data_IF_846642102889
#
_entry.id   IF_846642102889
#
_cell.length_a   1.000
_cell.length_b   1.000
_cell.length_c   1.000
_cell.angle_alpha   90.00
_cell.angle_beta   90.00
_cell.angle_gamma   90.00
#
_symmetry.space_group_name_H-M   'P 1'
#
loop_
_entity.id
_entity.type
_entity.pdbx_description
1 polymer ?
#
# COMPACT_ATOMS: atom_id res chain seq x y z
N UNK A 1 -29.04 8.95 6.59
CA UNK A 1 -28.15 9.44 7.79
C UNK A 1 -28.05 7.96 8.38
N UNK A 2 -26.82 7.54 7.64
CA UNK A 2 -26.76 6.12 7.74
C UNK A 2 -25.94 5.40 8.91
N UNK A 3 -26.20 5.19 10.28
CA UNK A 3 -25.28 5.23 11.30
C UNK A 3 -23.86 3.68 11.06
N UNK A 4 -23.01 4.66 10.86
CA UNK A 4 -21.20 4.28 11.17
C UNK A 4 -21.66 3.41 12.66
N UNK A 5 -22.34 1.90 12.40
CA UNK A 5 -21.83 1.00 13.38
C UNK A 5 -20.03 0.56 13.67
N UNK A 6 -19.91 1.28 15.02
CA UNK A 6 -18.87 0.88 15.49
C UNK A 6 -18.76 -0.64 15.85
N UNK A 7 -18.62 -1.65 15.55
CA UNK A 7 -18.37 -2.77 16.71
C UNK A 7 -16.51 -3.22 16.41
N UNK A 8 -16.40 -3.06 18.01
CA UNK A 8 -14.85 -3.04 18.15
C UNK A 8 -13.45 -3.58 17.29
N UNK A 9 -14.02 -4.36 16.26
CA UNK A 9 -13.11 -4.86 15.61
C UNK A 9 -13.65 -5.04 14.01
N UNK A 10 -14.34 -3.87 13.72
CA UNK A 10 -14.84 -3.07 12.19
C UNK A 10 -14.86 -1.49 12.27
N UNK A 11 -14.21 -1.03 11.31
CA UNK A 11 -14.38 0.15 10.59
C UNK A 11 -14.96 0.42 9.42
N UNK A 12 -15.87 1.18 9.49
CA UNK A 12 -16.17 1.64 8.17
C UNK A 12 -16.09 3.20 7.48
N UNK A 13 -16.01 3.30 6.12
CA UNK A 13 -15.93 4.79 5.75
C UNK A 13 -15.85 4.96 4.09
N UNK A 14 -15.68 5.77 3.22
CA UNK A 14 -15.61 5.90 1.89
C UNK A 14 -14.44 5.02 1.41
N UNK A 15 -14.56 4.87 0.42
CA UNK A 15 -13.69 4.24 -0.79
C UNK A 15 -12.90 5.08 -1.56
N UNK A 16 -11.52 5.29 -1.19
CA UNK A 16 -10.37 6.32 -1.81
C UNK A 16 -9.86 5.21 -2.89
N UNK A 17 -9.42 6.52 -4.10
CA UNK A 17 -9.44 5.69 -5.12
C UNK A 17 -8.02 6.67 -5.44
N UNK A 18 -6.96 6.09 -5.55
CA UNK A 18 -5.64 6.76 -6.27
C UNK A 18 -5.95 7.47 -7.26
N UNK A 19 -6.47 8.63 -7.78
CA UNK A 19 -6.47 9.65 -8.91
C UNK A 19 -5.51 9.83 -9.47
N UNK A 20 -4.88 10.47 -11.07
CA UNK A 20 -4.00 10.64 -11.51
C UNK A 20 -3.00 11.50 -10.76
N UNK A 21 -1.46 11.60 -10.72
CA UNK A 21 -0.99 12.15 -9.94
C UNK A 21 -0.45 11.98 -8.24
N UNK A 22 -1.24 10.67 -7.84
CA UNK A 22 -0.90 9.71 -6.67
C UNK A 22 -1.61 10.14 -6.13
N UNK A 23 -2.80 11.11 -5.87
CA UNK A 23 -3.84 11.75 -4.98
C UNK A 23 -5.08 10.76 -4.36
N UNK A 24 -5.26 10.90 -3.34
CA UNK A 24 -6.17 10.29 -2.94
C UNK A 24 -7.45 10.60 -3.06
N UNK A 25 -8.45 10.38 -3.43
CA UNK A 25 -9.68 10.84 -3.54
C UNK A 25 -11.17 10.04 -3.35
N UNK A 26 -11.63 10.32 -2.27
CA UNK A 26 -13.00 9.65 -2.39
C UNK A 26 -13.80 9.40 -3.29
N UNK A 27 -13.93 7.67 -3.38
CA UNK A 27 -15.58 8.36 -4.69
C UNK A 27 -16.45 8.39 -3.68
N UNK A 28 -17.35 9.19 -4.48
CA UNK A 28 -18.63 9.45 -4.88
C UNK A 28 -19.75 8.59 -4.32
N UNK A 29 -19.57 7.24 -4.52
CA UNK A 29 -19.85 6.02 -4.42
C UNK A 29 -19.62 5.17 -4.04
N UNK A 30 -20.26 4.12 -3.46
CA UNK A 30 -19.00 3.14 -2.55
C UNK A 30 -19.20 3.29 -1.16
N UNK A 31 -19.20 1.99 -0.15
CA UNK A 31 -18.61 2.08 1.02
C UNK A 31 -17.51 0.80 1.36
N UNK A 32 -16.25 0.88 2.06
CA UNK A 32 -15.56 0.17 2.52
C UNK A 32 -15.60 0.27 3.65
N UNK A 33 -15.09 -1.42 3.98
CA UNK A 33 -15.27 -2.00 5.55
C UNK A 33 -13.71 -2.48 6.14
N UNK A 34 -13.21 -2.40 7.04
CA UNK A 34 -12.07 -3.33 7.41
C UNK A 34 -12.68 -3.43 8.95
N UNK A 35 -12.28 -5.33 8.72
CA UNK A 35 -12.65 -5.82 10.03
C UNK A 35 -10.85 -6.64 10.03
N UNK A 36 -11.20 -6.91 11.30
CA UNK A 36 -10.11 -7.30 11.63
C UNK A 36 -10.49 -8.87 12.18
N UNK A 37 -10.09 -9.44 11.75
CA UNK A 37 -10.00 -11.35 11.78
C UNK A 37 -8.65 -11.69 12.82
N UNK A 38 -9.00 -12.95 12.98
CA UNK A 38 -7.51 -13.13 14.46
C UNK A 38 -5.94 -13.19 13.31
N UNK A 39 -6.35 -13.24 12.12
CA UNK A 39 -4.30 -13.45 11.73
C UNK A 39 -4.52 -12.52 10.44
N UNK A 40 -5.52 -11.60 9.94
CA UNK A 40 -6.11 -11.08 8.74
C UNK A 40 -6.71 -9.60 8.93
N UNK A 41 -6.49 -8.80 8.02
CA UNK A 41 -7.54 -7.56 7.71
C UNK A 41 -7.93 -7.62 6.24
N UNK A 42 -9.28 -7.67 6.78
CA UNK A 42 -10.13 -8.12 5.38
C UNK A 42 -11.04 -7.02 4.87
N UNK A 43 -10.70 -6.19 3.89
CA UNK A 43 -11.02 -5.30 3.42
C UNK A 43 -12.78 -5.91 2.62
N UNK A 44 -13.55 -5.27 2.80
CA UNK A 44 -14.78 -5.54 1.94
C UNK A 44 -15.07 -3.95 1.42
N UNK A 45 -14.91 -3.61 0.08
CA UNK A 45 -15.60 -2.89 -0.56
C UNK A 45 -16.96 -2.80 -1.65
N UNK A 46 -17.34 -2.20 -1.64
CA UNK A 46 -18.86 -2.38 -2.16
C UNK A 46 -18.76 -1.42 -2.89
N UNK A 47 -18.55 -0.88 -4.62
CA UNK A 47 -19.01 -0.04 -5.80
C UNK A 47 -20.69 -0.03 -6.18
N UNK A 48 -21.14 0.53 -7.12
CA UNK A 48 -22.12 0.58 -8.21
C UNK A 48 -21.96 -0.51 -8.53
N UNK A 49 -20.80 -1.40 -8.97
CA UNK A 49 -20.61 -2.71 -10.41
C UNK A 49 -19.89 -3.54 -9.83
N UNK A 50 -18.96 -3.43 -8.53
CA UNK A 50 -17.82 -4.76 -8.16
C UNK A 50 -18.45 -4.50 -7.07
N UNK A 51 -18.11 -5.92 -5.89
CA UNK A 51 -17.80 -5.69 -4.82
C UNK A 51 -16.98 -6.85 -4.52
N UNK A 52 -15.66 -5.90 -3.61
CA UNK A 52 -14.12 -6.43 -3.81
C UNK A 52 -14.06 -7.22 -2.31
N UNK A 53 -13.20 -8.02 -2.30
CA UNK A 53 -12.64 -8.35 -0.85
C UNK A 53 -11.24 -8.52 -1.36
N UNK A 54 -10.76 -8.06 -0.20
CA UNK A 54 -8.89 -7.84 -0.09
C UNK A 54 -8.91 -8.81 1.27
N UNK A 55 -7.94 -9.58 1.50
CA UNK A 55 -7.70 -10.08 2.74
C UNK A 55 -6.07 -9.84 3.09
N UNK A 56 -5.68 -9.01 3.65
CA UNK A 56 -4.02 -8.99 3.91
C UNK A 56 -3.78 -9.41 5.35
N UNK A 57 -3.02 -10.38 5.12
CA UNK A 57 -2.47 -11.07 6.51
C UNK A 57 -1.22 -9.74 7.06
N UNK A 58 -1.82 -9.91 8.63
CA UNK A 58 -1.40 -8.95 9.90
C UNK A 58 0.23 -8.86 9.82
N UNK A 59 0.80 -9.96 9.26
CA UNK A 59 2.11 -10.01 9.37
C UNK A 59 3.08 -9.43 7.88
N UNK A 60 2.03 -8.86 7.33
CA UNK A 60 2.53 -7.89 5.63
C UNK A 60 2.26 -6.93 6.22
N UNK A 61 1.41 -6.08 7.34
CA UNK A 61 0.95 -4.43 7.89
C UNK A 61 2.28 -4.43 8.37
N UNK A 62 2.95 -3.33 7.75
CA UNK A 62 4.32 -2.64 8.70
C UNK A 62 3.52 -1.28 9.38
N UNK A 63 2.53 -0.85 8.81
CA UNK A 63 1.99 0.64 9.90
C UNK A 63 0.63 0.73 9.05
N UNK A 64 -0.03 1.40 10.31
CA UNK A 64 -1.56 1.87 10.46
C UNK A 64 -1.66 2.88 10.70
N UNK A 65 -1.84 3.79 10.63
CA UNK A 65 -2.39 5.21 10.86
C UNK A 65 -3.35 6.19 10.04
N UNK A 66 -4.40 7.10 11.26
CA UNK A 66 -4.96 7.90 10.88
C UNK A 66 -4.32 9.55 10.51
N UNK A 67 -4.21 10.05 8.70
CA UNK A 67 -3.28 10.87 8.32
C UNK A 67 -4.44 12.04 8.08
N UNK A 68 -4.28 13.08 8.68
CA UNK A 68 -5.29 14.31 8.15
C UNK A 68 -4.56 15.30 7.08
N UNK A 69 -5.32 15.21 6.09
CA UNK A 69 -4.61 16.27 4.98
C UNK A 69 -5.91 17.12 4.07
N UNK A 70 -5.40 18.07 3.96
CA UNK A 70 -6.42 19.55 3.19
C UNK A 70 -6.82 18.77 2.01
N UNK A 71 -8.20 19.61 1.46
CA UNK A 71 -8.62 19.25 0.38
C UNK A 71 -7.91 19.75 -1.00
N UNK A 72 -6.88 19.20 -1.40
CA UNK A 72 -5.60 19.86 -1.99
C UNK A 72 -6.67 20.17 -3.90
N UNK A 73 -7.59 20.12 -4.09
CA UNK A 73 -8.46 20.92 -5.08
C UNK A 73 -8.89 22.36 -4.50
N UNK A 74 -9.35 22.43 -3.10
CA UNK A 74 -9.19 24.06 -2.90
C UNK A 74 -7.98 24.81 -2.71
N UNK A 75 -7.11 24.05 -2.60
CA UNK A 75 -5.68 24.68 -2.42
C UNK A 75 -5.48 24.96 -4.10
N UNK A 76 -5.44 24.24 -5.13
CA UNK A 76 -5.55 24.65 -6.35
C UNK A 76 -6.57 25.42 -7.22
N UNK A 77 -7.56 25.75 -6.36
CA UNK A 77 -8.68 26.57 -6.64
C UNK A 77 -8.34 28.05 -6.43
N UNK A 78 -7.25 27.41 -4.83
CA UNK A 78 -7.59 28.85 -4.22
C UNK A 78 -6.23 29.77 -4.90
N UNK A 79 -5.07 29.13 -5.14
CA UNK A 79 -4.13 29.49 -6.56
C UNK A 79 -4.75 30.43 -7.41
N UNK A 80 -5.58 29.49 -7.97
CA UNK A 80 -5.88 29.66 -9.35
C UNK A 80 -7.11 31.03 -9.36
N UNK A 81 -7.43 31.22 -8.39
CA UNK A 81 -8.39 32.17 -8.11
C UNK A 81 -8.19 33.34 -7.53
N UNK A 82 -6.88 33.24 -7.16
CA UNK A 82 -6.20 34.52 -6.37
C UNK A 82 -5.97 35.93 -6.68
N UNK A 83 -5.87 35.74 -7.92
CA UNK A 83 -6.14 37.12 -8.82
C UNK A 83 -7.34 37.92 -9.19
N UNK A 84 -8.73 36.76 -8.96
CA UNK A 84 -9.81 37.40 -9.03
C UNK A 84 -10.05 37.87 -7.23
N UNK A 85 -9.87 39.45 -7.24
CA UNK A 85 -10.15 40.01 -5.82
C UNK A 85 -9.94 39.34 -4.62
N UNK A 86 -9.03 38.42 -4.18
CA UNK A 86 -8.69 37.82 -3.24
C UNK A 86 -9.87 36.64 -3.18
N UNK A 87 -10.51 36.43 -3.90
CA UNK A 87 -11.48 35.00 -3.70
C UNK A 87 -10.67 33.76 -3.51
N UNK A 88 -9.48 34.08 -4.10
CA UNK A 88 -8.88 32.58 -3.91
C UNK A 88 -8.60 32.52 -2.20
N UNK A 89 -7.79 33.54 -1.48
CA UNK A 89 -8.06 33.24 -0.11
C UNK A 89 -9.22 32.65 0.62
N UNK A 90 -10.13 32.76 0.16
CA UNK A 90 -11.43 32.23 0.46
C UNK A 90 -11.50 30.38 0.88
N UNK A 91 -10.93 30.23 -0.41
CA UNK A 91 -10.47 28.65 -0.47
C UNK A 91 -9.51 28.33 -0.05
N UNK A 92 -8.10 28.97 -0.14
CA UNK A 92 -6.95 28.34 0.96
C UNK A 92 -7.29 28.36 2.55
N UNK A 93 -8.11 29.25 2.68
CA UNK A 93 -9.00 29.44 4.33
C UNK A 93 -9.79 28.01 4.14
N UNK A 94 -10.42 27.62 3.79
CA UNK A 94 -11.64 26.40 3.25
C UNK A 94 -10.60 25.55 3.64
N UNK A 95 -9.37 25.02 2.88
CA UNK A 95 -8.64 24.07 2.74
C UNK A 95 -8.22 23.92 4.26
N UNK A 96 -7.78 24.95 5.21
CA UNK A 96 -7.54 24.58 6.53
C UNK A 96 -8.53 24.34 7.11
N UNK A 97 -9.62 24.75 6.64
CA UNK A 97 -11.02 24.38 7.90
C UNK A 97 -11.79 23.22 7.22
N UNK A 98 -11.54 22.87 6.53
CA UNK A 98 -12.17 21.45 5.99
C UNK A 98 -11.02 20.50 5.68
N UNK A 99 -10.49 19.90 6.93
CA UNK A 99 -9.39 18.27 6.52
C UNK A 99 -10.45 17.47 6.46
N UNK A 100 -9.74 16.51 5.53
CA UNK A 100 -10.30 15.13 5.41
C UNK A 100 -9.02 14.71 6.36
N UNK A 101 -9.92 13.40 7.29
CA UNK A 101 -9.13 11.97 7.71
C UNK A 101 -9.07 11.22 6.74
N UNK A 102 -7.86 10.77 6.86
CA UNK A 102 -7.69 9.07 5.86
C UNK A 102 -6.73 7.85 6.98
N UNK A 103 -7.39 6.89 6.85
CA UNK A 103 -6.84 6.15 7.66
C UNK A 103 -5.98 5.15 6.55
N UNK A 104 -4.77 4.90 6.81
CA UNK A 104 -4.11 4.51 5.56
C UNK A 104 -3.42 3.40 6.11
N UNK A 105 -2.85 2.18 5.56
CA UNK A 105 -2.76 0.60 5.92
C UNK A 105 -1.26 0.55 5.00
N UNK A 106 -0.39 0.36 5.17
CA UNK A 106 0.97 0.08 4.55
C UNK A 106 1.03 -0.93 4.75
N UNK A 107 1.04 -1.85 3.52
CA UNK A 107 1.90 -3.41 3.40
C UNK A 107 2.83 -3.32 2.79
N UNK A 108 3.00 -4.50 2.46
CA UNK A 108 4.98 -4.69 1.74
C UNK A 108 5.01 -3.96 0.50
N UNK A 109 3.85 -4.50 -0.21
CA UNK A 109 3.46 -4.10 -1.56
C UNK A 109 2.33 -3.08 -2.07
N UNK A 110 1.23 -3.03 -1.32
CA UNK A 110 -0.27 -2.11 -1.51
C UNK A 110 -0.08 -1.15 -0.33
N UNK A 111 -0.46 0.00 -0.62
CA UNK A 111 -1.05 1.25 0.44
C UNK A 111 -2.87 1.53 0.28
N UNK A 112 -3.29 0.57 1.06
CA UNK A 112 -5.19 0.58 1.07
C UNK A 112 -4.97 2.06 1.82
N UNK A 113 -6.19 3.07 1.48
CA UNK A 113 -6.79 3.79 2.16
C UNK A 113 -8.18 4.21 2.61
N UNK A 114 -8.61 4.55 3.87
CA UNK A 114 -10.14 4.39 3.71
C UNK A 114 -10.90 5.93 4.21
N UNK A 115 -11.49 6.32 4.13
CA UNK A 115 -11.80 8.16 4.14
C UNK A 115 -12.42 8.38 5.63
N UNK A 116 -11.98 8.34 6.52
CA UNK A 116 -12.92 8.62 7.91
C UNK A 116 -13.90 9.69 7.99
N UNK A 117 -15.30 9.76 8.69
CA UNK A 117 -15.89 10.33 8.72
C UNK A 117 -16.47 10.48 10.27
N UNK A 118 -16.92 11.49 10.74
CA UNK A 118 -17.14 11.43 12.24
C UNK A 118 -16.23 11.64 13.18
N UNK A 119 -16.19 11.02 14.34
CA UNK A 119 -15.27 11.18 15.40
C UNK A 119 -14.05 9.85 15.03
N UNK A 120 -12.93 10.92 14.80
CA UNK A 120 -11.42 9.82 14.93
C UNK A 120 -11.27 8.61 15.89
N UNK A 121 -11.69 8.81 17.42
CA UNK A 121 -11.46 8.13 18.24
C UNK A 121 -11.86 6.22 17.80
N UNK A 122 -12.70 6.05 17.36
CA UNK A 122 -12.46 4.51 16.86
C UNK A 122 -11.48 4.40 15.69
N UNK A 123 -11.10 5.09 15.15
CA UNK A 123 -10.27 4.92 13.80
C UNK A 123 -8.84 4.29 14.29
N UNK A 124 -8.87 5.61 15.76
CA UNK A 124 -7.34 5.05 16.46
C UNK A 124 -7.08 3.93 17.16
N UNK A 125 -8.10 3.66 17.72
CA UNK A 125 -8.28 2.73 18.80
C UNK A 125 -8.20 1.32 17.69
N UNK A 126 -8.88 1.39 16.24
CA UNK A 126 -8.83 0.34 15.30
C UNK A 126 -7.26 0.48 14.61
N UNK A 127 -6.34 1.10 14.65
CA UNK A 127 -5.65 1.28 14.47
C UNK A 127 -4.60 0.84 15.28
N UNK A 128 -4.68 1.16 16.35
CA UNK A 128 -3.75 0.56 17.76
C UNK A 128 -3.77 -0.43 17.58
N UNK A 129 -5.24 -1.20 17.44
CA UNK A 129 -5.85 -2.94 17.78
C UNK A 129 -5.24 -3.57 16.64
N UNK A 130 -5.04 -3.51 15.46
CA UNK A 130 -4.16 -3.68 14.21
C UNK A 130 -2.58 -4.42 14.21
N UNK A 131 -2.77 -2.41 14.58
CA UNK A 131 -0.40 -2.91 14.72
C UNK A 131 -0.34 -3.16 15.89
N UNK A 132 -0.89 -3.55 17.10
CA UNK A 132 -0.48 -4.33 17.78
C UNK A 132 -0.78 -5.91 17.26
N UNK A 133 -1.77 -6.44 17.18
CA UNK A 133 -1.53 -7.52 16.62
C UNK A 133 -0.86 -8.17 15.60
N UNK A 134 -0.64 -7.20 14.51
CA UNK A 134 0.47 -7.04 13.30
C UNK A 134 2.15 -7.27 14.32
N UNK A 135 2.64 -7.01 15.39
CA UNK A 135 3.59 -7.25 16.01
C UNK A 135 3.69 -8.58 16.76
N UNK A 136 1.95 -8.46 17.29
CA UNK A 136 2.21 -9.94 17.89
C UNK A 136 2.13 -11.05 16.82
N UNK A 137 2.08 -10.87 16.17
CA UNK A 137 1.95 -11.91 15.02
C UNK A 137 3.67 -12.06 13.71
N UNK A 138 3.88 -10.95 13.96
CA UNK A 138 5.71 -11.05 13.52
C UNK A 138 6.66 -11.70 14.64
N UNK A 139 6.08 -11.36 16.14
CA UNK A 139 6.87 -12.31 17.41
C UNK A 139 6.67 -14.06 17.10
N UNK A 140 5.57 -14.13 16.80
CA UNK A 140 5.27 -15.72 17.05
C UNK A 140 5.43 -16.42 15.42
N UNK A 141 5.80 -15.68 14.21
CA UNK A 141 6.33 -16.18 13.39
C UNK A 141 8.22 -16.24 13.61
N UNK A 142 8.09 -14.99 14.32
CA UNK A 142 10.10 -15.27 14.59
C UNK A 142 10.61 -16.55 15.75
N UNK A 143 9.43 -16.28 16.48
CA UNK A 143 9.80 -17.73 17.63
C UNK A 143 9.56 -18.87 16.91
N UNK A 144 9.22 -19.35 16.08
CA UNK A 144 9.34 -20.43 14.97
C UNK A 144 10.51 -20.97 14.63
N UNK A 145 11.09 -20.03 14.14
CA UNK A 145 12.49 -19.90 13.62
C UNK A 145 13.62 -20.19 14.47
N UNK A 146 13.40 -20.29 16.12
CA UNK A 146 14.93 -19.96 16.46
C UNK A 146 14.95 -22.10 17.35
N UNK A 147 15.26 -22.60 16.79
CA UNK A 147 16.50 -23.41 16.81
C UNK A 147 18.09 -23.72 16.85
N UNK A 148 18.92 -24.07 17.36
CA UNK A 148 20.23 -23.62 17.05
C UNK A 148 20.94 -24.74 16.33
N UNK A 149 22.01 -24.48 15.46
CA UNK A 149 23.19 -25.49 15.34
C UNK A 149 24.26 -24.33 15.37
N UNK A 150 25.37 -24.53 16.17
CA UNK A 150 26.75 -24.93 16.12
C UNK A 150 27.71 -23.82 15.30
N UNK A 151 28.10 -22.79 15.79
CA UNK A 151 29.38 -22.70 15.36
C UNK A 151 30.37 -23.68 15.69
N UNK A 152 31.98 -23.69 16.00
CA UNK A 152 32.78 -23.03 14.90
C UNK A 152 34.13 -23.97 13.77
N UNK A 153 34.02 -23.59 12.52
CA UNK A 153 35.45 -23.74 12.63
C UNK A 153 36.03 -23.26 10.89
N UNK A 154 36.85 -22.43 11.21
CA UNK A 154 37.48 -21.34 10.06
C UNK A 154 37.63 -22.12 8.74
N UNK A 155 38.17 -21.90 7.55
CA UNK A 155 38.67 -22.43 6.54
C UNK A 155 38.20 -21.26 5.65
N UNK A 156 39.28 -20.58 4.63
CA UNK A 156 38.46 -20.26 3.49
C UNK A 156 38.30 -20.89 2.49
N UNK A 157 37.55 -20.44 1.73
CA UNK A 157 36.92 -20.91 0.36
C UNK A 157 35.85 -20.13 -0.35
N UNK A 158 37.08 -19.67 -1.12
CA UNK A 158 36.24 -18.75 -2.24
C UNK A 158 35.37 -19.09 -3.70
N UNK A 159 33.60 -18.81 -3.09
CA UNK A 159 32.93 -19.94 -3.77
C UNK A 159 33.21 -19.34 -5.67
N UNK A 160 33.47 -19.99 -6.24
CA UNK A 160 34.37 -20.32 -7.74
C UNK A 160 33.48 -19.11 -8.60
N UNK A 161 33.34 -18.23 -9.16
CA UNK A 161 32.47 -17.72 -10.21
C UNK A 161 32.15 -19.09 -11.34
N UNK A 162 30.85 -18.89 -11.44
CA UNK A 162 30.08 -19.56 -12.72
C UNK A 162 30.54 -18.16 -13.73
N UNK A 163 30.59 -18.51 -15.15
CA UNK A 163 30.65 -17.64 -15.88
C UNK A 163 29.24 -17.11 -16.41
N UNK A 164 29.40 -15.54 -16.77
CA UNK A 164 28.27 -14.77 -17.20
C UNK A 164 27.55 -15.62 -18.83
N UNK A 165 26.79 -16.24 -18.98
CA UNK A 165 26.11 -16.40 -20.56
C UNK A 165 25.91 -15.33 -21.48
N UNK A 166 26.41 -15.31 -22.40
CA UNK A 166 25.67 -14.80 -23.43
C UNK A 166 25.08 -14.83 -24.28
N UNK A 167 23.67 -14.65 -24.23
CA UNK A 167 22.34 -15.04 -24.90
C UNK A 167 22.25 -13.63 -26.30
N UNK A 168 21.78 -14.18 -27.34
CA UNK A 168 21.74 -13.68 -28.41
C UNK A 168 20.04 -13.46 -28.97
N UNK A 169 19.54 -12.15 -29.05
CA UNK A 169 17.99 -12.00 -29.09
C UNK A 169 17.69 -13.00 -30.44
N UNK A 170 17.01 -13.79 -30.58
CA UNK A 170 16.68 -14.01 -32.05
C UNK A 170 15.42 -13.13 -33.07
N UNK A 171 14.98 -11.92 -32.40
CA UNK A 171 14.10 -11.42 -33.38
C UNK A 171 15.07 -10.10 -33.76
N UNK A 172 16.12 -9.50 -33.21
CA UNK A 172 16.97 -8.41 -33.43
C UNK A 172 18.00 -9.00 -33.41
N UNK A 173 18.94 -9.89 -33.49
CA UNK A 173 20.03 -10.26 -32.90
C UNK A 173 20.96 -9.80 -32.11
N UNK A 174 20.54 -8.95 -31.39
CA UNK A 174 21.31 -7.93 -30.23
C UNK A 174 21.55 -8.81 -28.69
N UNK A 175 23.26 -9.17 -28.64
CA UNK A 175 23.50 -9.68 -27.56
C UNK A 175 23.50 -9.20 -26.11
N UNK A 176 23.02 -10.32 -25.35
CA UNK A 176 23.32 -9.79 -23.84
C UNK A 176 24.11 -10.53 -23.26
N UNK A 177 24.33 -9.53 -21.60
CA UNK A 177 25.25 -10.80 -20.67
C UNK A 177 23.85 -11.16 -19.68
N UNK A 178 23.94 -11.87 -19.54
CA UNK A 178 23.17 -12.79 -18.48
C UNK A 178 23.44 -12.78 -17.14
N UNK A 179 23.00 -12.52 -16.02
CA UNK A 179 23.32 -12.72 -14.89
C UNK A 179 23.24 -14.19 -14.08
N UNK A 180 24.04 -14.16 -13.61
CA UNK A 180 23.89 -15.64 -13.10
C UNK A 180 22.86 -16.19 -12.39
N UNK A 181 22.46 -16.93 -12.45
CA UNK A 181 20.76 -17.49 -12.09
C UNK A 181 19.49 -17.16 -12.51
N UNK A 182 19.61 -16.82 -14.10
CA UNK A 182 18.95 -16.27 -15.14
C UNK A 182 18.29 -17.62 -16.36
N UNK A 183 19.29 -19.07 -16.08
CA UNK A 183 19.20 -19.83 -16.77
C UNK A 183 17.59 -20.35 -16.86
N UNK A 184 17.09 -20.57 -17.66
CA UNK A 184 15.65 -21.08 -17.41
C UNK A 184 14.47 -20.01 -17.29
N UNK A 185 14.52 -18.65 -17.07
CA UNK A 185 13.54 -17.95 -17.20
C UNK A 185 13.61 -17.12 -18.55
N UNK A 186 12.47 -17.20 -18.88
CA UNK A 186 11.90 -16.39 -20.21
C UNK A 186 12.14 -14.83 -19.71
N UNK A 187 13.14 -14.00 -20.72
CA UNK A 187 13.54 -12.76 -20.34
C UNK A 187 13.18 -12.31 -22.01
N UNK A 188 12.76 -10.70 -21.53
CA UNK A 188 12.57 -10.12 -22.99
C UNK A 188 12.91 -9.17 -23.32
N UNK A 189 13.70 -9.25 -25.03
CA UNK A 189 14.41 -8.23 -25.30
C UNK A 189 14.22 -6.54 -25.17
N UNK A 190 15.17 -5.58 -24.36
CA UNK A 190 14.98 -4.52 -24.60
C UNK A 190 14.38 -4.06 -25.35
N UNK A 191 14.89 -4.44 -26.92
CA UNK A 191 15.27 -3.47 -27.97
C UNK A 191 13.64 -3.97 -29.10
N UNK A 192 13.46 -5.14 -29.06
CA UNK A 192 12.34 -5.50 -29.95
C UNK A 192 11.15 -6.16 -29.26
N UNK A 193 11.41 -6.22 -27.84
CA UNK A 193 10.36 -7.38 -26.72
C UNK A 193 10.04 -8.67 -27.37
N UNK A 194 10.74 -9.41 -28.70
CA UNK A 194 10.57 -10.99 -27.97
C UNK A 194 11.44 -11.83 -27.18
N UNK A 195 10.69 -12.74 -26.80
CA UNK A 195 11.67 -13.82 -25.84
C UNK A 195 12.65 -14.23 -25.91
N UNK A 196 13.82 -13.86 -24.88
CA UNK A 196 15.18 -14.30 -24.77
C UNK A 196 15.33 -15.58 -23.87
N UNK A 197 15.67 -16.51 -24.49
CA UNK A 197 15.72 -18.06 -23.18
C UNK A 197 16.39 -19.14 -23.65
#
# INVERSE_FOLDING_TARGET
MDGEEFSGNEVSGKRLMVSFGGLLTPQLFGRTTFTLENDRLVERSSGIVAREKCQIPLAMISAMAVSTRGNPVFLVFGILTLPLFGLGLLFILLYFLLPRHFLVTHSNNDITALNCRGDLRPYHDFADAVTRAAIEAQESSRGSHAAPHAAPHALLASPAQAPASKVTCPGCGTEYKLPAGAAGRRLRCQKCQSIVG
#
